data_IF_911814354359
#
_entry.id   IF_911814354359
#
_cell.length_a   1.000
_cell.length_b   1.000
_cell.length_c   1.000
_cell.angle_alpha   90.00
_cell.angle_beta   90.00
_cell.angle_gamma   90.00
#
_symmetry.space_group_name_H-M   'P 1'
#
loop_
_entity.id
_entity.type
_entity.pdbx_description
1 polymer ?
#
# COMPACT_ATOMS: atom_id res chain seq x y z
N UNK A 1 -0.94 38.06 -45.28
CA UNK A 1 -1.65 36.47 -45.01
C UNK A 1 -1.36 36.10 -43.59
N UNK A 2 -1.85 36.46 -42.68
CA UNK A 2 -1.34 35.42 -40.84
C UNK A 2 -2.01 34.16 -41.54
N UNK A 3 -1.19 33.35 -41.35
CA UNK A 3 -1.29 32.06 -41.11
C UNK A 3 -1.63 31.44 -39.68
N UNK A 4 -3.37 31.61 -39.39
CA UNK A 4 -4.20 31.19 -38.21
C UNK A 4 -3.42 29.73 -37.88
N UNK A 5 -2.16 29.48 -37.03
CA UNK A 5 -1.92 28.18 -36.77
C UNK A 5 -3.50 27.38 -35.92
N UNK A 6 -4.10 27.02 -36.33
CA UNK A 6 -5.11 26.40 -35.67
C UNK A 6 -4.47 24.76 -34.65
N UNK A 7 -4.87 25.67 -33.38
CA UNK A 7 -4.42 24.46 -32.24
C UNK A 7 -5.34 23.54 -32.31
N UNK A 8 -5.04 22.15 -32.86
CA UNK A 8 -5.62 20.70 -32.74
C UNK A 8 -5.79 21.08 -31.52
N UNK A 9 -7.08 20.37 -30.89
CA UNK A 9 -7.14 19.90 -29.58
C UNK A 9 -6.32 18.80 -29.08
N UNK A 10 -5.39 18.14 -28.94
CA UNK A 10 -4.57 17.42 -28.01
C UNK A 10 -5.53 16.45 -27.81
N UNK A 11 -5.59 14.95 -28.30
CA UNK A 11 -7.25 13.94 -28.16
C UNK A 11 -6.99 13.94 -26.18
N UNK A 12 -8.52 14.54 -26.58
CA UNK A 12 -9.11 14.68 -24.55
C UNK A 12 -8.52 13.01 -23.93
N UNK A 13 -8.98 11.86 -25.07
CA UNK A 13 -8.99 10.16 -24.85
C UNK A 13 -7.71 10.00 -24.08
N UNK A 14 -6.70 10.12 -24.29
CA UNK A 14 -5.03 9.89 -23.36
C UNK A 14 -5.40 10.12 -22.10
N UNK A 15 -6.30 11.35 -21.84
CA UNK A 15 -5.98 11.91 -20.46
C UNK A 15 -7.12 11.04 -19.84
N UNK A 16 -8.28 10.72 -20.36
CA UNK A 16 -9.19 10.44 -19.83
C UNK A 16 -8.35 8.34 -19.14
N UNK A 17 -7.79 7.79 -20.24
CA UNK A 17 -6.68 6.44 -19.94
C UNK A 17 -6.46 6.75 -18.69
N UNK A 18 -5.46 8.27 -18.73
CA UNK A 18 -4.20 8.18 -17.72
C UNK A 18 -4.92 8.27 -16.20
N UNK A 19 -6.19 8.78 -16.17
CA UNK A 19 -6.76 9.19 -14.69
C UNK A 19 -7.44 7.28 -14.47
N UNK A 20 -8.13 7.19 -15.31
CA UNK A 20 -8.62 5.70 -15.15
C UNK A 20 -7.73 4.56 -14.69
N UNK A 21 -6.33 4.77 -15.35
CA UNK A 21 -4.92 3.83 -14.78
C UNK A 21 -4.57 4.45 -13.56
N UNK A 22 -4.36 5.50 -13.38
CA UNK A 22 -4.57 6.62 -11.68
C UNK A 22 -5.13 5.90 -10.73
N UNK A 23 -6.68 5.73 -10.92
CA UNK A 23 -7.17 5.63 -10.13
C UNK A 23 -7.51 4.49 -9.71
N UNK A 24 -7.64 3.21 -10.64
CA UNK A 24 -7.31 1.61 -10.77
C UNK A 24 -6.25 1.14 -9.61
N UNK A 25 -4.90 2.06 -10.10
CA UNK A 25 -4.07 2.04 -9.15
C UNK A 25 -3.50 1.96 -7.69
N UNK A 26 -4.29 3.47 -7.42
CA UNK A 26 -4.97 3.82 -6.02
C UNK A 26 -5.49 2.93 -5.28
N UNK A 27 -7.00 2.24 -5.80
CA UNK A 27 -7.85 1.37 -4.90
C UNK A 27 -6.80 -0.10 -5.37
N UNK A 28 -6.20 -0.28 -5.83
CA UNK A 28 -5.36 -1.79 -5.89
C UNK A 28 -4.20 -1.30 -4.61
N UNK A 29 -3.53 0.10 -4.48
CA UNK A 29 -2.39 -0.01 -3.30
C UNK A 29 -3.14 0.06 -1.97
N UNK A 30 -4.98 0.60 -2.03
CA UNK A 30 -5.56 0.54 -1.16
C UNK A 30 -5.58 -0.77 -0.68
N UNK A 31 -6.09 -1.80 -1.55
CA UNK A 31 -6.39 -3.46 -1.03
C UNK A 31 -5.36 -3.62 -0.75
N UNK A 32 -4.22 -3.71 -1.34
CA UNK A 32 -2.62 -4.33 -0.95
C UNK A 32 -2.22 -3.56 0.56
N UNK A 33 -2.18 -2.77 0.65
CA UNK A 33 -1.90 -2.13 2.14
C UNK A 33 -2.85 -2.46 3.22
N UNK A 34 -3.99 -2.64 2.79
CA UNK A 34 -4.95 -3.28 4.67
C UNK A 34 -4.70 -5.04 4.42
N UNK A 35 -3.91 -5.41 3.35
CA UNK A 35 -4.01 -6.87 3.42
C UNK A 35 -2.55 -6.87 4.14
N UNK A 36 -1.53 -5.68 3.76
CA UNK A 36 -0.77 -5.95 4.40
C UNK A 36 -0.65 -5.54 6.18
N UNK A 37 -1.47 -4.87 6.33
CA UNK A 37 -1.83 -4.72 7.73
C UNK A 37 -1.97 -5.40 8.31
N UNK A 38 -3.45 -6.48 7.88
CA UNK A 38 -3.48 -7.44 8.12
C UNK A 38 -2.77 -8.71 8.59
N UNK A 39 -1.68 -8.63 8.04
CA UNK A 39 -0.30 -9.66 7.65
C UNK A 39 0.70 -8.98 8.99
N UNK A 40 0.54 -7.80 8.95
CA UNK A 40 1.60 -7.41 10.19
C UNK A 40 0.51 -7.13 11.61
N UNK A 41 -0.02 -7.40 11.68
CA UNK A 41 -0.97 -7.88 13.42
C UNK A 41 -0.62 -9.01 13.73
N UNK A 42 -0.56 -10.22 12.81
CA UNK A 42 -0.38 -11.20 12.80
C UNK A 42 1.23 -11.49 12.81
N UNK A 43 1.73 -11.24 12.26
CA UNK A 43 3.05 -11.01 12.37
C UNK A 43 3.86 -10.19 14.42
N UNK A 44 2.90 -9.44 14.28
CA UNK A 44 3.27 -8.97 15.58
C UNK A 44 2.92 -10.13 17.01
N UNK A 45 1.97 -10.34 16.76
CA UNK A 45 1.44 -11.49 17.82
C UNK A 45 2.22 -12.44 17.78
N UNK A 46 2.56 -13.04 16.66
CA UNK A 46 3.31 -14.12 16.60
C UNK A 46 4.78 -13.62 17.12
N UNK A 47 5.48 -12.75 17.11
CA UNK A 47 6.67 -12.27 18.03
C UNK A 47 6.23 -12.14 19.05
N UNK A 48 4.93 -11.63 19.65
CA UNK A 48 5.08 -11.91 20.96
C UNK A 48 5.20 -12.96 21.88
N UNK A 49 4.18 -13.37 21.60
CA UNK A 49 4.20 -15.30 21.79
C UNK A 49 5.78 -15.57 21.80
N UNK A 50 6.57 -15.59 20.53
CA UNK A 50 7.98 -16.46 20.57
C UNK A 50 8.81 -15.22 21.63
N UNK A 51 8.83 -14.06 22.10
CA UNK A 51 9.15 -13.34 23.06
C UNK A 51 9.07 -13.42 24.41
N UNK A 52 7.53 -14.05 24.99
CA UNK A 52 7.40 -14.22 26.27
C UNK A 52 7.18 -13.31 26.56
N UNK A 53 5.96 -12.02 26.35
CA UNK A 53 6.22 -10.55 26.77
C UNK A 53 5.33 -11.17 27.48
N UNK A 54 4.91 -10.05 28.37
CA UNK A 54 3.91 -9.56 29.60
C UNK A 54 2.50 -9.73 28.87
N UNK A 55 1.59 -10.42 29.34
CA UNK A 55 0.47 -10.89 28.74
C UNK A 55 -0.62 -9.22 28.72
N UNK A 56 -0.70 -8.22 29.86
CA UNK A 56 -0.87 -7.46 30.04
C UNK A 56 -0.78 -5.97 28.95
N UNK A 57 0.77 -6.44 28.22
CA UNK A 57 1.14 -5.71 26.76
C UNK A 57 0.73 -5.49 26.04
N UNK A 58 0.54 -7.35 25.67
CA UNK A 58 -0.38 -7.64 24.20
C UNK A 58 -1.44 -7.17 24.10
N UNK A 59 -2.75 -7.18 25.43
CA UNK A 59 -4.42 -6.43 24.92
C UNK A 59 -3.59 -4.98 24.58
N UNK A 60 -3.12 -4.59 25.53
CA UNK A 60 -2.51 -2.60 25.02
C UNK A 60 -2.21 -2.61 23.44
N UNK A 61 -1.06 -3.62 22.94
CA UNK A 61 -0.66 -3.06 21.93
C UNK A 61 -1.44 -3.69 20.87
N UNK A 62 -2.31 -5.17 21.06
CA UNK A 62 -3.15 -5.21 19.71
C UNK A 62 -4.27 -3.78 19.86
N UNK A 63 -4.50 -3.15 20.54
CA UNK A 63 -5.98 -2.44 20.83
C UNK A 63 -5.61 -1.21 20.16
N UNK A 64 -4.46 -0.92 20.75
CA UNK A 64 -3.71 0.56 20.23
C UNK A 64 -3.36 0.16 18.53
N UNK A 65 -2.60 -0.82 18.15
CA UNK A 65 -2.56 -1.21 16.38
C UNK A 65 -3.69 -0.69 15.49
N UNK A 66 -4.73 -1.25 16.24
CA UNK A 66 -5.61 -1.06 15.19
C UNK A 66 -6.26 0.50 15.05
N UNK A 67 -6.18 0.94 16.23
CA UNK A 67 -6.32 2.46 16.14
C UNK A 67 -4.86 3.67 15.11
N UNK A 68 -3.63 2.96 15.41
CA UNK A 68 -2.54 3.98 15.22
C UNK A 68 -2.69 3.33 14.00
N UNK A 69 -2.75 2.16 13.81
CA UNK A 69 -2.85 1.41 12.00
C UNK A 69 -3.97 1.93 11.16
N UNK A 70 -5.10 2.54 11.57
CA UNK A 70 -5.68 2.51 10.71
C UNK A 70 -5.91 4.31 10.58
N UNK A 71 -5.60 4.75 11.47
CA UNK A 71 -4.83 6.35 11.22
C UNK A 71 -3.86 6.39 9.90
N UNK A 72 -2.78 5.99 9.99
CA UNK A 72 -1.75 5.70 9.29
C UNK A 72 -1.98 5.15 7.92
N UNK A 73 -2.94 4.44 8.13
CA UNK A 73 -3.59 3.92 6.59
C UNK A 73 -4.17 4.57 6.20
N UNK A 74 -5.30 5.78 6.83
CA UNK A 74 -6.06 6.29 6.27
C UNK A 74 -4.98 7.78 5.33
N UNK A 75 -3.84 8.19 6.28
CA UNK A 75 -2.94 9.11 5.71
C UNK A 75 -1.82 8.55 4.78
N UNK A 76 -1.95 7.07 4.40
CA UNK A 76 -1.59 6.58 3.23
C UNK A 76 -2.37 7.01 2.02
N UNK A 77 -3.73 6.27 2.32
CA UNK A 77 -4.88 6.52 1.37
C UNK A 77 -4.91 7.95 0.81
N UNK A 78 -5.08 8.81 1.36
CA UNK A 78 -4.35 10.00 1.15
C UNK A 78 -3.32 10.71 -0.06
N UNK A 79 -2.22 9.97 0.82
CA UNK A 79 -1.32 10.58 0.13
C UNK A 79 -0.81 9.81 -1.07
N UNK A 80 -1.64 8.21 -1.44
CA UNK A 80 -1.31 7.98 -2.58
C UNK A 80 -1.93 8.53 -3.30
N UNK A 81 -2.88 8.78 -3.38
CA UNK A 81 -4.50 9.61 -4.25
C UNK A 81 -3.12 11.15 -4.82
N UNK A 82 -3.19 11.32 -3.95
CA UNK A 82 -2.05 12.73 -4.65
C UNK A 82 -0.91 12.49 -4.97
N UNK A 83 -0.31 11.61 -4.75
CA UNK A 83 1.19 11.24 -5.39
C UNK A 83 0.49 10.54 -6.50
N UNK A 84 -0.17 9.78 -7.02
CA UNK A 84 -0.50 9.26 -8.17
C UNK A 84 -1.68 10.47 -9.17
N UNK A 85 -1.87 11.08 -8.47
CA UNK A 85 -2.89 12.50 -9.65
C UNK A 85 -1.68 13.71 -10.00
N UNK A 86 -0.40 13.85 -9.28
CA UNK A 86 0.50 14.60 -8.84
C UNK A 86 1.53 13.68 -10.22
N UNK A 87 1.40 12.41 -10.58
CA UNK A 87 2.34 11.44 -11.46
C UNK A 87 1.43 11.92 -12.61
N UNK A 88 0.10 12.15 -13.14
CA UNK A 88 -0.40 12.20 -14.53
C UNK A 88 0.26 13.77 -14.91
N UNK A 89 0.07 14.74 -14.31
CA UNK A 89 0.72 15.85 -14.60
C UNK A 89 2.18 16.26 -14.93
N UNK A 90 2.78 15.09 -14.26
CA UNK A 90 4.42 15.12 -14.64
C UNK A 90 4.61 13.96 -15.53
N UNK A 91 3.34 13.68 -16.25
CA UNK A 91 4.02 12.43 -17.09
C UNK A 91 4.82 11.47 -16.69
N UNK A 92 5.03 10.89 -15.35
CA UNK A 92 5.26 9.65 -14.95
C UNK A 92 4.76 8.70 -14.02
N UNK A 93 3.54 8.80 -14.57
CA UNK A 93 2.41 7.45 -13.47
C UNK A 93 2.73 6.61 -13.31
N UNK A 94 3.45 5.50 -14.73
CA UNK A 94 3.71 4.19 -14.83
C UNK A 94 5.07 4.27 -13.40
N UNK A 95 6.34 4.83 -13.40
CA UNK A 95 7.02 4.95 -12.50
C UNK A 95 6.61 4.84 -11.51
N UNK A 96 6.04 5.86 -11.00
CA UNK A 96 5.44 6.16 -9.65
C UNK A 96 4.49 5.11 -8.99
N UNK A 97 3.68 4.51 -10.10
CA UNK A 97 3.11 3.12 -9.88
C UNK A 97 3.44 1.43 -9.98
N UNK A 98 4.98 1.53 -10.32
CA UNK A 98 5.58 0.62 -10.17
C UNK A 98 6.29 0.68 -9.21
N UNK A 99 6.39 1.66 -8.79
CA UNK A 99 7.79 1.98 -7.21
C UNK A 99 6.52 1.80 -5.96
N UNK A 100 5.22 2.37 -6.08
CA UNK A 100 4.52 1.87 -4.74
C UNK A 100 4.03 0.61 -4.95
N UNK A 101 3.91 -0.26 -5.97
CA UNK A 101 3.72 -1.66 -6.06
C UNK A 101 4.34 -2.25 -5.78
N UNK A 102 5.68 -2.13 -6.20
CA UNK A 102 7.08 -2.76 -6.13
C UNK A 102 6.99 -2.81 -4.43
N UNK A 103 7.09 -1.73 -3.67
CA UNK A 103 7.51 -1.44 -2.14
C UNK A 103 6.29 -2.54 -1.30
N UNK A 104 5.00 -2.27 -2.03
CA UNK A 104 4.10 -2.83 -1.22
C UNK A 104 3.98 -4.29 -1.22
N UNK A 105 4.20 -5.11 -2.40
CA UNK A 105 4.73 -6.39 -2.56
C UNK A 105 5.77 -6.71 -2.28
N UNK A 106 7.00 -5.95 -1.60
CA UNK A 106 8.46 -6.59 -1.24
C UNK A 106 8.27 -6.35 0.65
N UNK A 107 6.74 -5.46 0.89
CA UNK A 107 6.58 -5.87 2.09
C UNK A 107 5.89 -6.62 2.47
N UNK A 108 4.73 -7.33 1.57
CA UNK A 108 3.89 -8.23 1.76
C UNK A 108 4.34 -9.65 1.86
N UNK A 109 5.91 -9.67 0.61
CA UNK A 109 6.65 -11.04 0.89
C UNK A 109 7.34 -11.13 2.04
N UNK A 110 8.13 -9.81 2.56
CA UNK A 110 8.62 -10.00 3.46
C UNK A 110 8.33 -10.10 5.20
N UNK A 111 6.84 -10.12 5.41
CA UNK A 111 5.73 -10.16 6.20
C UNK A 111 5.26 -11.35 6.25
N UNK A 112 5.05 -12.42 4.98
CA UNK A 112 4.82 -13.26 4.45
C UNK A 112 5.78 -14.14 5.17
N UNK A 113 7.13 -14.03 4.50
CA UNK A 113 8.19 -14.92 4.54
C UNK A 113 8.71 -14.95 6.85
N UNK A 114 8.22 -13.59 7.05
CA UNK A 114 8.46 -13.66 9.10
C UNK A 114 7.45 -14.57 8.69
N UNK A 115 6.06 -14.96 8.92
CA UNK A 115 5.23 -15.44 8.96
C UNK A 115 5.49 -17.07 8.93
N UNK A 116 6.15 -17.39 8.19
CA UNK A 116 6.82 -18.92 7.24
C UNK A 116 7.96 -19.24 8.54
N UNK A 117 8.18 -18.37 8.82
CA UNK A 117 10.19 -18.25 9.57
C UNK A 117 9.51 -18.74 10.78
N UNK A 118 9.00 -18.44 11.39
CA UNK A 118 8.13 -18.60 13.02
C UNK A 118 7.13 -19.68 13.06
N UNK A 119 6.30 -19.70 12.24
CA UNK A 119 5.93 -21.31 12.36
C UNK A 119 6.17 -22.66 12.64
N UNK A 120 7.58 -22.54 12.33
CA UNK A 120 8.08 -23.77 13.21
C UNK A 120 8.39 -24.10 14.81
N UNK A 121 8.48 -22.85 15.32
CA UNK A 121 8.66 -22.46 17.05
C UNK A 121 7.54 -22.61 17.41
N UNK A 122 6.49 -22.44 16.71
CA UNK A 122 5.34 -22.81 17.10
C UNK A 122 4.01 -24.23 17.47
N UNK A 123 5.38 -25.17 16.97
CA UNK A 123 5.60 -26.76 16.67
C UNK A 123 3.90 -26.95 16.10
N UNK A 124 3.92 -26.50 14.92
CA UNK A 124 2.20 -26.13 13.80
C UNK A 124 2.91 -27.24 12.52
N UNK A 125 2.96 -28.59 13.32
CA UNK A 125 3.17 -29.07 12.02
C UNK A 125 2.19 -29.56 11.15
N UNK A 126 2.56 -28.91 10.04
CA UNK A 126 1.45 -29.51 9.06
C UNK A 126 1.29 -30.78 9.10
#
# INVERSE_FOLDING_TARGET
>A
MEVVQEHTPKSSEGTVWSYLLAYSAWILSIALSGLLFFLLHSVIDQWYVVLDFNPWAHSAVSRFYFFFGGIVWLIFIYFAEHYFTTGIKMHRLGQRIIRVLAVLLVMLGAAALSLRMIAPFLGVSS
#
